data_IF_229388750169
#
_entry.id   IF_229388750169
#
_cell.length_a   1.000
_cell.length_b   1.000
_cell.length_c   1.000
_cell.angle_alpha   90.00
_cell.angle_beta   90.00
_cell.angle_gamma   90.00
#
_symmetry.space_group_name_H-M   'P 1'
#
loop_
_entity.id
_entity.type
_entity.pdbx_description
1 polymer ?
#
# COMPACT_ATOMS: atom_id res chain seq x y z
N UNK A 1 17.66 8.48 -5.30
CA UNK A 1 15.78 7.45 -5.66
C UNK A 1 16.10 6.75 -7.81
N UNK A 2 16.03 6.35 -8.31
CA UNK A 2 16.89 6.43 -9.47
C UNK A 2 15.15 5.87 -10.81
N UNK A 3 14.05 5.94 -10.04
CA UNK A 3 12.94 6.28 -10.83
C UNK A 3 12.04 7.39 -10.82
N UNK A 4 12.80 8.51 -10.42
CA UNK A 4 12.32 9.77 -10.73
C UNK A 4 11.39 10.07 -9.68
N UNK A 5 10.61 11.07 -9.71
CA UNK A 5 9.34 11.68 -9.03
C UNK A 5 8.07 11.13 -9.16
N UNK A 6 7.95 10.34 -10.26
CA UNK A 6 6.29 9.95 -10.35
C UNK A 6 6.50 8.11 -10.47
N UNK A 7 8.00 7.53 -10.25
CA UNK A 7 8.03 5.97 -10.05
C UNK A 7 7.74 5.93 -8.40
N UNK A 8 7.49 4.73 -8.27
CA UNK A 8 7.02 3.71 -7.13
C UNK A 8 6.95 4.48 -6.15
N UNK A 9 8.19 4.89 -5.61
CA UNK A 9 8.49 4.95 -4.07
C UNK A 9 8.09 6.33 -3.66
N UNK A 10 8.19 7.61 -4.97
CA UNK A 10 8.26 8.77 -4.71
C UNK A 10 6.70 9.24 -4.73
N UNK A 11 6.56 8.50 -6.23
CA UNK A 11 5.01 9.01 -6.60
C UNK A 11 3.70 8.04 -5.81
N UNK A 12 3.87 6.75 -5.71
CA UNK A 12 2.95 6.40 -4.79
C UNK A 12 3.32 5.89 -3.47
N UNK A 13 4.52 5.20 -3.35
CA UNK A 13 4.41 4.75 -1.50
C UNK A 13 4.53 5.79 -0.79
N UNK A 14 6.03 7.42 -1.19
CA UNK A 14 5.57 8.40 -0.11
C UNK A 14 4.19 9.38 0.03
N UNK A 15 3.51 8.93 -1.42
CA UNK A 15 2.04 9.77 -1.37
C UNK A 15 1.43 9.21 -0.19
N UNK A 16 1.37 7.79 -0.19
CA UNK A 16 0.50 7.41 0.53
C UNK A 16 0.71 7.11 2.15
N UNK A 17 2.47 6.87 2.43
CA UNK A 17 3.02 7.11 3.51
C UNK A 17 2.40 8.82 4.19
N UNK A 18 2.78 9.86 3.42
CA UNK A 18 2.02 11.30 3.92
C UNK A 18 0.23 11.36 4.25
N UNK A 19 -0.28 10.17 3.03
CA UNK A 19 -1.70 10.62 3.28
C UNK A 19 -2.18 9.67 4.55
N UNK A 20 -1.84 8.85 4.57
CA UNK A 20 -2.13 7.94 5.98
C UNK A 20 -1.19 8.24 7.46
N UNK A 21 -0.34 8.81 7.25
CA UNK A 21 0.51 9.67 8.94
C UNK A 21 -0.88 11.10 8.53
N UNK A 22 -1.36 11.62 7.63
CA UNK A 22 -2.00 12.71 8.05
C UNK A 22 -3.19 12.55 8.39
N UNK A 23 -4.03 11.65 8.14
CA UNK A 23 -4.92 10.79 8.85
C UNK A 23 -4.98 9.93 10.19
N UNK A 24 -3.65 9.76 10.29
CA UNK A 24 -3.55 8.91 11.53
C UNK A 24 -4.32 8.95 12.99
N UNK A 25 -4.87 10.37 13.24
CA UNK A 25 -5.30 10.78 14.33
C UNK A 25 -6.99 10.23 14.12
N UNK A 26 -7.40 9.59 12.80
CA UNK A 26 -8.62 9.20 12.74
C UNK A 26 -8.96 7.57 12.72
N UNK A 27 -7.80 7.41 12.67
CA UNK A 27 -7.56 5.74 13.14
C UNK A 27 -7.79 5.73 14.32
N UNK A 28 -8.70 4.18 14.48
CA UNK A 28 -8.72 4.05 16.54
C UNK A 28 -7.35 3.30 16.78
N UNK A 29 -6.91 2.91 18.17
CA UNK A 29 -6.20 2.40 18.73
C UNK A 29 -5.24 1.26 17.87
N UNK A 30 -6.13 0.17 17.22
CA UNK A 30 -6.23 -0.76 16.52
C UNK A 30 -5.85 -0.47 14.90
N UNK A 31 -6.54 0.32 14.26
CA UNK A 31 -6.21 0.87 12.79
C UNK A 31 -4.70 2.21 12.61
N UNK A 32 -4.16 2.10 14.22
CA UNK A 32 -2.74 2.99 14.46
C UNK A 32 -2.08 1.89 14.06
N UNK A 33 -2.40 0.77 14.76
CA UNK A 33 -1.25 -0.08 15.12
C UNK A 33 -1.25 -1.33 13.41
N UNK A 34 -1.86 -1.41 12.94
CA UNK A 34 -2.22 -1.73 11.57
C UNK A 34 -1.48 -1.20 10.59
N UNK A 35 -1.53 0.43 10.25
CA UNK A 35 -0.99 1.26 9.69
C UNK A 35 0.56 1.18 9.77
N UNK A 36 0.90 1.27 10.97
CA UNK A 36 2.37 0.60 11.47
C UNK A 36 2.64 -0.63 10.77
N UNK A 37 2.08 -1.69 11.06
CA UNK A 37 2.45 -3.04 10.27
C UNK A 37 2.51 -2.87 8.98
N UNK A 38 1.89 -2.58 8.79
CA UNK A 38 1.35 -2.47 6.76
C UNK A 38 2.78 -1.80 6.54
N UNK A 39 2.94 -0.62 7.19
CA UNK A 39 4.27 0.54 6.48
C UNK A 39 5.59 -0.64 6.83
N UNK A 40 5.74 -1.09 7.87
CA UNK A 40 6.52 -1.97 8.60
C UNK A 40 6.88 -2.84 7.14
N UNK A 41 6.24 -3.39 6.95
CA UNK A 41 5.92 -4.37 5.99
C UNK A 41 6.42 -4.19 4.95
N UNK A 42 5.47 -3.30 4.21
CA UNK A 42 5.92 -3.21 2.66
C UNK A 42 7.41 -2.75 2.64
N UNK A 43 8.08 -1.68 3.41
CA UNK A 43 9.57 -1.33 3.70
C UNK A 43 10.50 -2.80 3.06
N UNK A 44 9.85 -3.30 4.23
CA UNK A 44 11.25 -4.55 4.32
C UNK A 44 10.81 -5.22 3.38
N UNK A 45 9.92 -5.96 2.72
CA UNK A 45 9.61 -6.81 1.26
C UNK A 45 10.32 -5.99 0.40
N UNK A 46 10.75 -4.59 0.54
CA UNK A 46 11.19 -3.78 -1.01
C UNK A 46 12.60 -3.24 -0.62
N UNK A 47 13.05 -3.76 0.97
CA UNK A 47 14.52 -3.87 1.33
C UNK A 47 15.55 -4.82 0.81
N UNK A 48 15.27 -6.21 0.40
CA UNK A 48 16.23 -6.97 -0.55
C UNK A 48 15.90 -6.22 -2.34
N UNK A 49 15.06 -5.68 -2.55
CA UNK A 49 15.09 -5.05 -3.72
C UNK A 49 16.02 -3.80 -4.18
N UNK A 50 16.18 -3.14 -2.57
CA UNK A 50 16.97 -1.60 -2.57
C UNK A 50 18.59 -1.81 -2.92
N UNK A 51 19.17 -2.95 -3.33
CA UNK A 51 20.57 -3.37 -3.24
C UNK A 51 20.81 -3.94 -5.06
N UNK A 52 19.42 -4.16 -5.46
CA UNK A 52 19.02 -4.26 -6.96
C UNK A 52 18.92 -3.00 -7.81
N UNK A 53 18.74 -1.54 -7.28
CA UNK A 53 18.72 -0.81 -7.98
C UNK A 53 19.48 0.67 -7.79
N UNK A 54 20.73 0.87 -8.58
CA UNK A 54 21.45 1.86 -8.41
C UNK A 54 20.94 2.94 -8.96
N UNK A 55 21.70 4.00 -8.30
CA UNK A 55 21.20 5.16 -8.43
C UNK A 55 20.82 5.67 -10.03
N UNK A 56 20.95 5.35 -10.86
CA UNK A 56 20.42 5.70 -12.59
C UNK A 56 20.31 4.26 -13.64
N UNK A 57 18.82 4.33 -13.14
CA UNK A 57 17.92 2.65 -13.41
C UNK A 57 17.41 3.09 -14.79
N UNK A 58 16.92 2.54 -15.40
CA UNK A 58 16.56 2.65 -16.41
C UNK A 58 15.04 2.09 -16.68
N UNK A 59 13.92 2.87 -17.43
CA UNK A 59 12.36 2.55 -17.22
C UNK A 59 11.98 1.04 -16.93
N UNK A 60 12.61 -0.02 -17.59
CA UNK A 60 12.07 -1.49 -17.47
C UNK A 60 12.31 -1.92 -15.89
N UNK A 61 13.45 -1.73 -15.00
CA UNK A 61 13.93 -1.91 -13.80
C UNK A 61 12.86 -1.31 -12.83
N UNK A 62 12.35 0.24 -13.19
CA UNK A 62 11.13 0.86 -12.56
C UNK A 62 9.89 0.19 -12.49
N UNK A 63 9.48 -0.60 -13.48
CA UNK A 63 8.61 -1.04 -13.81
C UNK A 63 8.35 -2.45 -13.05
N UNK A 64 9.94 -3.45 -12.70
CA UNK A 64 10.00 -4.35 -11.81
C UNK A 64 9.71 -3.75 -10.76
N UNK A 65 10.45 -3.15 -9.96
CA UNK A 65 9.96 -2.47 -8.73
C UNK A 65 8.81 -2.31 -8.10
N UNK A 66 7.86 -1.10 -9.17
CA UNK A 66 6.46 -1.10 -8.75
C UNK A 66 5.90 -2.86 -8.96
N UNK A 67 5.98 -3.43 -10.22
CA UNK A 67 5.15 -4.71 -10.03
C UNK A 67 5.69 -6.16 -8.41
N UNK A 68 6.97 -5.48 -8.36
CA UNK A 68 6.88 -6.46 -6.79
C UNK A 68 6.59 -5.83 -5.68
N UNK A 69 6.65 -4.42 -5.44
CA UNK A 69 6.21 -3.71 -4.99
C UNK A 69 4.40 -3.80 -4.61
N UNK A 70 3.66 -4.33 -5.57
CA UNK A 70 2.47 -4.27 -5.87
C UNK A 70 1.93 -5.69 -5.31
N UNK A 71 2.95 -6.75 -5.96
CA UNK A 71 2.90 -8.13 -5.18
C UNK A 71 2.68 -8.32 -3.75
N UNK A 72 3.42 -7.63 -2.93
CA UNK A 72 3.77 -7.74 -1.12
C UNK A 72 2.44 -7.05 -0.70
N UNK A 73 1.83 -6.13 -1.40
CA UNK A 73 0.16 -5.77 -0.42
C UNK A 73 -0.63 -6.22 0.04
N UNK A 74 -1.04 -7.40 -0.88
CA UNK A 74 -2.16 -8.41 -0.51
C UNK A 74 -1.53 -9.10 0.71
N UNK A 75 -0.34 -9.53 0.94
CA UNK A 75 -0.22 -10.26 2.06
C UNK A 75 0.21 -9.44 3.39
N UNK A 76 1.18 -8.18 2.60
CA UNK A 76 1.09 -7.24 4.26
C UNK A 76 -0.30 -7.04 4.67
N UNK A 77 -1.33 -6.70 3.79
CA UNK A 77 -2.24 -6.35 4.07
C UNK A 77 -3.21 -6.90 4.95
N UNK A 78 -3.16 -8.44 4.99
CA UNK A 78 -3.69 -9.79 5.41
C UNK A 78 -3.13 -10.31 6.62
N UNK A 79 -1.82 -10.29 6.78
CA UNK A 79 -0.75 -10.68 7.62
C UNK A 79 -0.72 -9.57 9.14
N UNK A 80 -1.39 -8.06 8.84
CA UNK A 80 -1.25 -7.19 9.66
C UNK A 80 -2.86 -7.49 9.93
N UNK A 81 -3.91 -8.04 9.15
CA UNK A 81 -5.20 -8.24 10.04
C UNK A 81 -5.97 -6.84 9.41
N UNK A 82 -5.79 -6.77 8.12
CA UNK A 82 -6.94 -5.75 7.37
C UNK A 82 -8.25 -6.23 7.70
N UNK A 83 -8.74 -7.44 7.57
CA UNK A 83 -10.06 -8.06 7.73
C UNK A 83 -10.95 -7.91 8.51
N UNK A 84 -10.63 -7.06 10.10
CA UNK A 84 -11.03 -6.25 11.14
C UNK A 84 -10.80 -5.08 11.05
N UNK A 85 -9.56 -4.72 10.48
CA UNK A 85 -9.57 -3.40 10.40
C UNK A 85 -10.66 -2.38 9.47
N UNK A 86 -10.48 -3.03 8.37
CA UNK A 86 -11.64 -2.30 7.44
C UNK A 86 -12.84 -1.78 7.59
N UNK A 87 -13.30 -2.47 8.94
CA UNK A 87 -15.12 -2.19 9.12
C UNK A 87 -14.99 -0.68 10.25
N UNK A 88 -13.74 -1.28 11.48
CA UNK A 88 -13.95 -0.10 12.09
C UNK A 88 -13.34 1.58 12.05
N UNK A 89 -12.76 1.17 10.58
CA UNK A 89 -12.03 2.50 10.30
C UNK A 89 -12.14 2.67 8.87
N UNK A 90 -13.63 2.06 8.28
CA UNK A 90 -13.53 2.47 6.97
C UNK A 90 -13.68 4.36 6.89
N UNK A 91 -13.93 5.39 7.53
CA UNK A 91 -14.04 6.29 7.24
C UNK A 91 -12.27 7.06 7.36
N UNK A 92 -11.52 6.45 8.16
CA UNK A 92 -10.30 7.12 8.21
C UNK A 92 -9.65 6.19 6.76
N UNK A 93 -9.58 4.97 5.94
CA UNK A 93 -9.55 4.26 5.43
C UNK A 93 -10.10 5.55 4.15
N UNK A 94 -11.03 5.88 3.95
CA UNK A 94 -11.43 6.69 2.72
C UNK A 94 -10.99 7.80 2.81
N UNK A 95 -10.55 8.16 4.02
CA UNK A 95 -9.88 9.37 4.34
C UNK A 95 -7.98 9.67 3.05
N UNK A 96 -7.94 8.50 3.65
CA UNK A 96 -6.25 7.96 3.41
C UNK A 96 -5.94 7.68 1.58
N UNK A 97 -7.00 7.53 1.23
CA UNK A 97 -7.02 6.77 0.04
C UNK A 97 -7.21 7.94 -0.95
N UNK A 98 -6.71 7.89 -2.50
CA UNK A 98 -7.13 8.52 -3.36
C UNK A 98 -7.80 8.07 -4.68
N UNK A 99 -8.92 8.50 -4.77
CA UNK A 99 -10.15 7.74 -5.60
C UNK A 99 -9.43 7.96 -7.10
N UNK A 100 -8.06 8.73 -7.08
CA UNK A 100 -7.92 9.00 -8.66
C UNK A 100 -6.21 7.55 -9.00
N UNK A 101 -5.84 6.93 -7.65
CA UNK A 101 -5.20 5.88 -8.12
C UNK A 101 -5.98 4.59 -7.99
N UNK A 102 -6.83 4.37 -7.65
CA UNK A 102 -7.86 3.51 -7.95
C UNK A 102 -8.58 3.16 -10.04
N UNK A 103 -7.66 4.12 -10.70
CA UNK A 103 -7.64 4.19 -12.05
C UNK A 103 -6.61 2.78 -12.97
N UNK A 104 -5.69 2.78 -12.08
CA UNK A 104 -5.12 1.77 -12.23
C UNK A 104 -5.10 0.54 -12.18
N UNK A 105 -5.54 -0.75 -13.44
CA UNK A 105 -6.02 -2.32 -13.20
C UNK A 105 -5.01 -2.81 -12.03
N UNK A 106 -4.02 -2.59 -11.85
CA UNK A 106 -2.96 -3.34 -10.36
C UNK A 106 -3.68 -2.55 -9.23
N UNK A 107 -4.25 -1.33 -8.86
CA UNK A 107 -4.65 -1.29 -7.64
C UNK A 107 -5.89 -1.91 -7.45
N UNK A 108 -7.12 -1.96 -8.89
CA UNK A 108 -8.23 -2.73 -8.45
C UNK A 108 -7.75 -4.49 -8.14
N UNK A 109 -6.83 -5.11 -8.60
CA UNK A 109 -6.78 -6.62 -8.41
C UNK A 109 -6.52 -6.91 -7.02
N UNK A 110 -5.36 -5.93 -6.42
CA UNK A 110 -5.62 -5.91 -4.87
C UNK A 110 -6.47 -5.59 -4.25
N UNK A 111 -7.06 -4.72 -4.25
CA UNK A 111 -8.50 -4.49 -3.68
C UNK A 111 -9.42 -5.73 -4.10
N UNK A 112 -9.59 -6.30 -4.39
CA UNK A 112 -10.45 -6.94 -4.96
C UNK A 112 -9.62 -8.85 -4.38
N UNK A 113 -8.68 -8.84 -4.08
CA UNK A 113 -8.00 -10.26 -3.48
C UNK A 113 -7.96 -9.95 -2.08
N UNK A 114 -7.52 -8.63 -1.46
CA UNK A 114 -8.09 -8.51 -0.18
C UNK A 114 -9.58 -8.68 0.23
N UNK A 115 -10.19 -8.22 -0.79
CA UNK A 115 -11.92 -8.15 -0.84
C UNK A 115 -11.94 -9.97 -0.66
N UNK A 116 -11.83 -10.59 -1.09
CA UNK A 116 -12.11 -11.96 -1.00
C UNK A 116 -11.18 -12.27 -0.02
N UNK A 117 -10.06 -12.48 0.36
CA UNK A 117 -9.43 -12.83 1.25
C UNK A 117 -10.10 -12.53 3.00
N UNK A 118 -10.76 -11.57 3.25
CA UNK A 118 -11.81 -10.96 4.22
C UNK A 118 -13.10 -11.05 3.68
N UNK A 119 -13.57 -12.35 3.22
CA UNK A 119 -14.96 -12.64 3.58
C UNK A 119 -15.60 -11.94 2.38
N UNK A 120 -15.22 -11.35 1.44
CA UNK A 120 -16.06 -10.69 0.35
C UNK A 120 -16.05 -9.01 0.16
N UNK A 121 -16.81 -8.34 -0.73
CA UNK A 121 -16.91 -7.05 -0.89
C UNK A 121 -17.19 -5.87 0.08
N UNK A 122 -18.82 -6.73 0.27
CA UNK A 122 -19.26 -6.01 1.40
C UNK A 122 -19.39 -5.69 2.63
N UNK A 123 -17.92 -6.64 3.15
CA UNK A 123 -17.57 -6.51 4.50
C UNK A 123 -16.58 -5.82 4.59
N UNK A 124 -15.82 -5.29 3.57
CA UNK A 124 -14.68 -4.21 3.76
C UNK A 124 -14.85 -2.91 3.13
N UNK A 125 -16.04 -2.87 2.29
CA UNK A 125 -16.21 -1.56 0.60
C UNK A 125 -17.80 -1.89 0.40
#
# INVERSE_FOLDING_TARGET
MGCGKQGYLIGYGKKYCDRFSANLHRFTSAGIKWVSCVRQCLIDSLTPHYDLYPYSESHSTCGALEQAAFETHVDCYINCGFCNICIDNKWALWKSYDIGDFVSLIAWEQVRQVAQKCGGWTKCF
#
